data_IF_093118719598
#
_entry.id   IF_093118719598
#
_cell.length_a   1.000
_cell.length_b   1.000
_cell.length_c   1.000
_cell.angle_alpha   90.00
_cell.angle_beta   90.00
_cell.angle_gamma   90.00
#
_symmetry.space_group_name_H-M   'P 1'
#
loop_
_entity.id
_entity.type
_entity.pdbx_description
1 polymer ?
#
# COMPACT_ATOMS: atom_id res chain seq x y z
N UNK A 1 8.58 6.70 -12.97
CA UNK A 1 8.07 5.95 -12.08
C UNK A 1 8.16 6.37 -10.47
N UNK A 2 7.46 6.78 -9.52
CA UNK A 2 7.35 7.00 -8.27
C UNK A 2 7.51 5.83 -7.07
N UNK A 3 8.03 5.84 -6.14
CA UNK A 3 8.32 4.75 -4.77
C UNK A 3 6.65 5.23 -4.02
N UNK A 4 5.40 5.00 -4.92
CA UNK A 4 4.25 5.48 -3.97
C UNK A 4 3.70 4.29 -4.29
N UNK A 5 2.63 3.59 -3.54
CA UNK A 5 1.89 2.15 -3.51
C UNK A 5 1.76 1.70 -5.00
N UNK A 6 1.53 2.62 -5.81
CA UNK A 6 0.70 1.98 -7.42
C UNK A 6 2.70 1.58 -7.78
N UNK A 7 3.49 2.32 -7.91
CA UNK A 7 4.62 2.44 -8.76
C UNK A 7 5.46 1.02 -7.93
N UNK A 8 5.13 1.08 -6.16
CA UNK A 8 6.44 -0.36 -5.63
C UNK A 8 5.51 -1.33 -6.17
N UNK A 9 3.93 -1.47 -6.60
CA UNK A 9 3.50 -2.38 -6.71
C UNK A 9 3.67 -3.14 -8.31
N UNK A 10 3.57 -1.95 -9.38
CA UNK A 10 4.08 -2.18 -10.68
C UNK A 10 5.08 -2.88 -10.69
N UNK A 11 6.17 -2.21 -10.00
CA UNK A 11 7.16 -2.43 -10.36
C UNK A 11 7.75 -4.26 -10.38
N UNK A 12 7.31 -4.67 -9.08
CA UNK A 12 6.99 -6.07 -8.40
C UNK A 12 6.14 -6.63 -9.81
N UNK A 13 5.13 -6.39 -10.89
CA UNK A 13 4.51 -6.81 -11.98
C UNK A 13 5.66 -6.98 -13.15
N UNK A 14 6.22 -6.16 -13.00
CA UNK A 14 7.26 -5.99 -14.15
C UNK A 14 8.37 -6.69 -14.02
N UNK A 15 8.82 -7.04 -12.54
CA UNK A 15 10.16 -7.45 -12.32
C UNK A 15 9.46 -9.17 -12.57
N UNK A 16 8.28 -9.62 -11.73
CA UNK A 16 7.72 -10.88 -12.53
C UNK A 16 7.48 -11.32 -13.74
N UNK A 17 7.29 -10.13 -14.88
CA UNK A 17 7.54 -10.55 -16.02
C UNK A 17 9.12 -10.51 -17.19
N UNK A 18 10.07 -10.51 -16.13
CA UNK A 18 11.19 -10.62 -16.55
C UNK A 18 11.93 -9.07 -17.12
N UNK A 19 11.54 -7.82 -16.71
CA UNK A 19 12.36 -7.10 -17.18
C UNK A 19 12.68 -6.30 -15.92
N UNK A 20 14.25 -5.75 -16.35
CA UNK A 20 15.15 -5.03 -15.62
C UNK A 20 14.14 -3.71 -14.91
N UNK A 21 13.89 -3.36 -13.80
CA UNK A 21 12.88 -2.16 -13.44
C UNK A 21 14.24 -1.01 -12.38
N UNK A 22 13.82 -0.47 -12.59
CA UNK A 22 14.80 0.55 -11.81
C UNK A 22 13.02 1.79 -11.50
N UNK A 23 13.11 2.20 -9.91
CA UNK A 23 11.74 2.95 -9.69
C UNK A 23 13.20 4.56 -9.22
N UNK A 24 12.72 5.58 -9.72
CA UNK A 24 13.29 6.73 -9.24
C UNK A 24 11.71 7.67 -8.19
N UNK A 25 12.11 8.20 -6.95
CA UNK A 25 11.27 8.66 -6.20
C UNK A 25 11.72 10.28 -5.92
N UNK A 26 11.07 11.06 -5.72
CA UNK A 26 11.79 12.41 -5.54
C UNK A 26 11.76 12.49 -4.04
N UNK A 27 11.19 12.19 -3.49
CA UNK A 27 11.02 12.18 -1.72
C UNK A 27 12.73 11.31 -1.72
N UNK A 28 13.22 11.95 -0.18
CA UNK A 28 13.48 11.00 0.54
C UNK A 28 13.43 9.21 0.83
N UNK A 29 13.77 8.17 1.03
CA UNK A 29 13.53 7.01 1.31
C UNK A 29 12.74 6.97 2.93
N UNK A 30 11.02 6.88 2.51
CA UNK A 30 10.31 6.72 3.07
C UNK A 30 10.56 5.67 4.82
N UNK A 31 11.51 4.71 4.76
CA UNK A 31 11.98 3.93 5.78
C UNK A 31 12.91 4.70 6.83
N UNK A 32 13.94 5.84 6.15
CA UNK A 32 14.91 6.43 6.98
C UNK A 32 13.98 7.88 7.50
N UNK A 33 13.08 8.35 7.42
CA UNK A 33 13.02 9.39 7.79
C UNK A 33 11.42 9.07 8.33
N UNK A 34 10.94 7.82 8.33
CA UNK A 34 9.57 7.69 8.97
C UNK A 34 8.13 8.11 8.48
N UNK A 35 7.25 7.75 8.62
CA UNK A 35 6.01 8.48 7.97
C UNK A 35 5.75 9.78 8.67
N UNK A 36 6.71 10.62 9.24
CA UNK A 36 6.71 11.91 10.07
C UNK A 36 6.06 13.10 8.78
N UNK A 37 6.67 12.63 7.61
CA UNK A 37 6.47 13.26 6.21
C UNK A 37 4.60 13.76 5.78
N UNK A 38 3.51 13.32 6.17
CA UNK A 38 2.33 13.30 5.63
C UNK A 38 1.55 12.58 6.52
N UNK A 39 0.20 13.07 6.55
CA UNK A 39 -0.55 12.51 7.85
C UNK A 39 -1.26 11.31 7.54
N UNK A 40 -0.64 10.05 8.13
CA UNK A 40 -0.99 8.91 8.51
C UNK A 40 -2.38 8.65 8.20
N UNK A 41 -3.21 7.87 6.99
CA UNK A 41 -4.10 8.02 6.40
C UNK A 41 -4.22 6.28 6.76
N UNK A 42 -5.26 5.62 7.11
CA UNK A 42 -5.28 4.10 7.08
C UNK A 42 -6.10 3.85 5.69
N UNK A 43 -6.00 2.87 5.30
CA UNK A 43 -6.59 2.42 3.24
C UNK A 43 -7.68 1.41 3.84
N UNK A 44 -8.45 1.45 3.15
CA UNK A 44 -9.20 0.14 2.90
C UNK A 44 -8.47 -0.71 2.28
N UNK A 45 -8.52 -1.61 1.73
CA UNK A 45 -7.97 -2.47 1.05
C UNK A 45 -9.27 -3.06 0.52
N UNK A 46 -9.70 -3.17 -0.45
CA UNK A 46 -10.44 -3.82 -1.23
C UNK A 46 -10.35 -5.26 -2.15
N UNK A 47 -11.16 -6.15 -2.03
CA UNK A 47 -11.20 -7.36 -2.99
C UNK A 47 -10.14 -7.07 -4.42
N UNK A 48 -9.80 -6.20 -5.29
CA UNK A 48 -9.51 -5.92 -6.01
C UNK A 48 -7.69 -5.42 -5.53
N UNK A 49 -7.59 -4.87 -4.46
CA UNK A 49 -6.33 -4.40 -3.73
C UNK A 49 -5.60 -5.98 -3.31
N UNK A 50 -6.21 -7.19 -2.78
CA UNK A 50 -6.04 -8.24 -2.48
C UNK A 50 -6.19 -8.96 -3.82
N UNK A 51 -6.26 -8.78 -4.51
CA UNK A 51 -5.62 -9.79 -6.18
C UNK A 51 -4.49 -9.68 -6.05
N UNK A 52 -4.35 -7.94 -6.74
CA UNK A 52 -3.20 -7.53 -6.89
C UNK A 52 -1.85 -7.37 -5.75
N UNK A 53 -2.12 -7.79 -4.27
CA UNK A 53 -1.16 -8.05 -3.42
C UNK A 53 -0.99 -9.77 -4.28
N UNK A 54 -1.85 -10.37 -3.75
CA UNK A 54 -1.95 -11.87 -4.56
C UNK A 54 -0.89 -12.16 -5.20
N UNK A 55 -1.30 -11.56 -6.48
CA UNK A 55 -0.34 -11.98 -8.06
C UNK A 55 0.63 -11.49 -7.73
N UNK A 56 1.57 -10.82 -6.70
CA UNK A 56 3.11 -10.55 -6.18
C UNK A 56 3.49 -11.21 -5.09
N UNK A 57 2.59 -12.34 -4.41
CA UNK A 57 3.24 -12.85 -3.21
C UNK A 57 2.46 -12.66 -2.10
N UNK A 58 2.36 -11.16 -1.95
CA UNK A 58 2.31 -10.78 -0.72
C UNK A 58 1.22 -10.36 -0.41
N UNK A 59 0.09 -11.24 -0.22
CA UNK A 59 -1.27 -11.21 0.01
C UNK A 59 -1.28 -11.24 1.92
N UNK A 60 -0.74 -12.28 1.87
CA UNK A 60 -0.50 -13.22 3.56
C UNK A 60 0.20 -12.37 4.53
N UNK A 61 1.51 -11.66 3.96
CA UNK A 61 2.00 -10.84 4.65
C UNK A 61 1.64 -9.43 5.22
N UNK A 62 0.80 -8.70 3.66
CA UNK A 62 0.05 -7.58 4.20
C UNK A 62 -0.94 -8.08 5.26
N UNK A 63 -2.14 -9.15 4.94
CA UNK A 63 -2.93 -9.51 6.20
C UNK A 63 -2.25 -9.34 7.45
N UNK A 64 -1.27 -9.88 7.68
CA UNK A 64 -0.56 -10.46 9.14
C UNK A 64 -0.88 -8.15 10.06
N UNK A 65 -0.67 -7.01 8.56
CA UNK A 65 -0.75 -5.94 9.65
C UNK A 65 -2.13 -5.36 9.36
N UNK A 66 -3.13 -6.02 8.90
CA UNK A 66 -4.47 -5.30 8.21
C UNK A 66 -4.87 -5.93 9.91
N UNK A 67 -5.91 -4.35 9.59
CA UNK A 67 -7.30 -4.07 10.82
C UNK A 67 -8.20 -5.05 10.41
N UNK A 68 -9.11 -5.90 10.28
CA UNK A 68 -10.17 -6.12 10.35
C UNK A 68 -11.61 -5.46 10.83
N UNK A 69 -12.40 -4.48 10.22
CA UNK A 69 -13.15 -3.59 10.52
C UNK A 69 -14.34 -4.05 10.17
N UNK A 70 -15.60 -4.84 11.22
CA UNK A 70 -16.63 -5.48 10.63
C UNK A 70 -17.55 -4.89 10.33
N UNK A 71 -17.41 -3.37 11.10
CA UNK A 71 -18.95 -2.17 10.97
C UNK A 71 -18.48 -1.22 11.46
N UNK A 72 -19.11 -0.17 11.59
CA UNK A 72 -18.75 1.31 12.37
C UNK A 72 -20.26 1.08 13.55
N UNK A 73 -19.24 1.69 14.45
CA UNK A 73 -20.48 2.45 15.47
C UNK A 73 -20.70 3.87 14.95
N UNK A 74 -22.19 3.91 15.02
CA UNK A 74 -22.80 5.24 15.12
C UNK A 74 -23.73 6.17 16.19
N UNK A 75 -23.13 7.31 16.63
CA UNK A 75 -23.74 7.74 18.24
C UNK A 75 -24.58 8.67 17.31
N UNK A 76 -25.98 8.00 17.96
CA UNK A 76 -27.08 9.20 17.75
C UNK A 76 -26.59 10.66 18.49
N UNK A 77 -27.57 11.82 18.35
CA UNK A 77 -27.55 12.95 18.92
C UNK A 77 -28.03 12.89 20.51
N UNK A 78 -29.11 11.81 20.89
CA UNK A 78 -28.83 11.47 22.02
C UNK A 78 -28.39 9.98 22.69
N UNK A 79 -26.62 10.38 22.29
CA UNK A 79 -25.84 9.42 22.80
C UNK A 79 -26.20 7.82 22.80
N UNK A 80 -27.15 7.23 21.79
CA UNK A 80 -27.53 5.78 21.87
C UNK A 80 -26.63 5.12 20.43
N UNK A 81 -25.89 4.03 21.02
CA UNK A 81 -24.84 3.65 20.08
C UNK A 81 -25.75 2.18 19.02
N UNK A 82 -25.20 2.71 17.39
CA UNK A 82 -25.84 1.52 16.28
C UNK A 82 -25.01 0.87 15.85
N UNK A 83 -24.62 -0.38 15.87
CA UNK A 83 -23.60 -1.04 15.34
C UNK A 83 -24.17 -1.21 13.48
N UNK A 84 -23.23 -0.59 13.05
CA UNK A 84 -23.61 -0.64 10.94
C UNK A 84 -22.78 -1.17 10.69
N UNK A 85 -22.89 -2.88 10.13
CA UNK A 85 -22.00 -3.91 9.66
C UNK A 85 -21.54 -3.51 8.04
N UNK A 86 -20.67 -3.34 7.85
CA UNK A 86 -20.21 -3.49 6.30
C UNK A 86 -20.49 -4.18 5.10
N UNK A 87 -20.96 -5.57 5.59
CA UNK A 87 -21.06 -6.14 4.74
C UNK A 87 -22.38 -7.06 5.65
N UNK A 88 -22.44 -8.77 4.76
CA UNK A 88 -22.81 -10.12 5.56
C UNK A 88 -21.94 -10.28 6.59
N UNK A 89 -22.66 -11.23 7.95
CA UNK A 89 -22.34 -12.15 8.58
C UNK A 89 -20.31 -12.35 8.28
N UNK A 90 -19.69 -12.24 8.71
CA UNK A 90 -18.15 -12.73 8.31
C UNK A 90 -17.58 -11.60 7.02
N UNK A 91 -18.06 -10.85 6.57
CA UNK A 91 -17.19 -9.76 5.76
C UNK A 91 -16.94 -8.65 6.90
N UNK A 92 -15.49 -8.01 6.17
CA UNK A 92 -15.04 -7.30 7.10
C UNK A 92 -14.47 -6.14 5.58
N UNK A 93 -14.59 -4.76 6.42
CA UNK A 93 -13.09 -4.03 5.63
C UNK A 93 -11.69 -4.26 6.20
N UNK A 94 -10.50 -4.49 5.37
CA UNK A 94 -9.60 -4.60 5.79
C UNK A 94 -8.67 -2.93 5.93
N UNK A 95 -8.22 -2.77 7.27
CA UNK A 95 -7.62 -1.29 7.22
C UNK A 95 -6.35 -1.54 7.77
N UNK A 96 -5.64 -0.66 7.02
CA UNK A 96 -3.93 -0.88 6.45
C UNK A 96 -3.79 0.45 6.77
N UNK A 97 -2.43 0.64 7.44
CA UNK A 97 -1.41 1.85 7.24
C UNK A 97 -0.91 2.30 5.96
N UNK A 98 -1.03 3.11 5.39
CA UNK A 98 -0.51 3.57 4.33
C UNK A 98 0.66 3.78 4.24
N UNK A 99 1.46 4.46 5.40
CA UNK A 99 3.09 4.11 5.12
C UNK A 99 3.58 2.81 5.28
N UNK A 100 3.25 1.77 6.35
CA UNK A 100 3.85 0.89 6.24
C UNK A 100 3.52 -0.32 5.27
N UNK A 101 2.13 -0.15 4.75
CA UNK A 101 1.70 -1.05 3.11
C UNK A 101 2.73 -0.36 2.41
N UNK A 102 3.09 0.96 1.90
CA UNK A 102 4.63 1.35 1.15
C UNK A 102 5.37 0.90 1.27
N UNK A 103 6.06 0.79 2.69
CA UNK A 103 7.45 0.54 3.16
C UNK A 103 7.65 -1.37 2.77
N UNK A 104 6.33 -2.05 3.12
CA UNK A 104 6.20 -3.73 2.59
C UNK A 104 6.45 -3.82 0.85
N UNK A 105 5.93 -2.79 0.42
CA UNK A 105 5.95 -2.71 -0.81
C UNK A 105 7.19 -2.71 -1.73
N UNK A 106 8.40 -1.72 -1.39
CA UNK A 106 9.41 -1.11 -1.21
C UNK A 106 10.49 -2.76 -0.75
N UNK A 107 10.46 -2.79 0.35
CA UNK A 107 10.97 -3.83 0.76
C UNK A 107 11.21 -5.10 -0.07
N UNK A 108 9.33 -6.08 -0.31
CA UNK A 108 9.64 -6.61 -1.13
C UNK A 108 10.02 -6.67 -2.40
N UNK A 109 9.91 -5.39 -3.20
CA UNK A 109 10.29 -4.96 -4.17
C UNK A 109 12.12 -5.03 -4.63
N UNK A 110 12.73 -4.41 -3.63
CA UNK A 110 14.38 -4.44 -3.25
C UNK A 110 14.96 -5.74 -3.00
N UNK A 111 13.56 -6.84 -2.09
CA UNK A 111 14.37 -8.03 -2.00
C UNK A 111 13.90 -8.65 -3.46
N UNK A 112 13.46 -8.63 -4.13
CA UNK A 112 13.38 -9.09 -5.69
C UNK A 112 14.53 -8.60 -6.75
N UNK A 113 15.11 -7.83 -6.35
CA UNK A 113 16.27 -7.30 -7.08
C UNK A 113 15.97 -5.70 -7.70
N UNK A 114 14.74 -5.17 -7.54
CA UNK A 114 14.18 -3.68 -7.88
C UNK A 114 15.14 -2.87 -7.48
N UNK A 115 15.74 -1.79 -8.33
CA UNK A 115 16.54 -0.74 -7.62
C UNK A 115 15.77 0.21 -7.64
N UNK A 116 16.22 1.28 -6.19
CA UNK A 116 15.29 2.20 -5.79
C UNK A 116 16.44 3.66 -5.73
N UNK A 117 16.33 4.57 -6.19
CA UNK A 117 16.70 5.79 -6.58
C UNK A 117 16.32 7.20 -5.69
N UNK A 118 16.08 6.79 -4.76
CA UNK A 118 15.99 8.13 -3.72
C UNK A 118 15.76 9.75 -4.59
N UNK A 119 15.29 10.67 -3.52
CA UNK A 119 15.81 11.93 -3.94
C UNK A 119 16.15 12.63 -5.17
N UNK A 120 15.20 11.78 -6.17
CA UNK A 120 15.24 11.84 -7.91
C UNK A 120 14.38 12.53 -8.60
N UNK A 121 13.98 13.08 -8.63
CA UNK A 121 13.00 14.05 -9.74
C UNK A 121 13.54 13.93 -10.80
N UNK A 122 12.36 12.96 -11.66
CA UNK A 122 12.64 13.13 -13.32
C UNK A 122 11.27 14.04 -13.66
N UNK A 123 12.46 14.63 -14.33
CA UNK A 123 11.47 16.18 -15.08
C UNK A 123 11.66 15.66 -16.68
N UNK A 124 12.24 14.79 -16.83
CA UNK A 124 12.00 14.67 -18.51
C UNK A 124 12.72 13.22 -19.25
N UNK A 125 11.62 12.84 -20.13
CA UNK A 125 11.83 11.05 -20.41
C UNK A 125 12.12 11.69 -21.83
N UNK A 126 13.17 11.09 -22.13
CA UNK A 126 13.09 10.81 -23.82
C UNK A 126 12.66 9.18 -24.23
N UNK A 127 11.65 9.12 -24.85
CA UNK A 127 11.06 8.07 -25.31
C UNK A 127 11.08 7.56 -26.89
N UNK A 128 12.20 8.12 -27.46
CA UNK A 128 13.08 7.78 -29.01
C UNK A 128 12.91 6.45 -29.42
#
# INVERSE_FOLDING_TARGET
MGAGLVGSLLSLYLKKRGYEVTVYERRPDLRKTGAAGGRSINLAISERGWKGLAGVGLEAEIRKMAIQMPGRMIHDMQGNLNFQPYGKPGEAINSVSRGDLNIALIDAAEASGIKFIFNQRVLETDLA
#
